data_IF_688109855059
#
_entry.id   IF_688109855059
#
_cell.length_a   1.000
_cell.length_b   1.000
_cell.length_c   1.000
_cell.angle_alpha   90.00
_cell.angle_beta   90.00
_cell.angle_gamma   90.00
#
_symmetry.space_group_name_H-M   'P 1'
#
loop_
_entity.id
_entity.type
_entity.pdbx_description
1 polymer ?
#
# COMPACT_ATOMS: atom_id res chain seq x y z
N UNK A 1 6.95 11.15 -13.42
CA UNK A 1 7.08 10.15 -11.88
C UNK A 1 8.81 9.48 -12.39
N UNK A 2 9.59 9.26 -11.67
CA UNK A 2 11.04 8.61 -11.87
C UNK A 2 11.06 7.23 -11.43
N UNK A 3 12.19 6.58 -12.37
CA UNK A 3 11.78 4.90 -12.45
C UNK A 3 12.93 4.44 -12.50
N UNK A 4 12.79 3.10 -11.58
CA UNK A 4 14.38 2.23 -12.28
C UNK A 4 14.04 1.21 -11.46
N UNK A 5 14.51 0.06 -12.11
CA UNK A 5 15.11 -1.41 -11.54
C UNK A 5 15.48 -1.55 -10.16
N UNK A 6 16.37 -0.80 -9.38
CA UNK A 6 16.83 -1.05 -8.33
C UNK A 6 17.24 0.88 -8.02
N UNK A 7 16.24 1.51 -7.38
CA UNK A 7 16.60 2.53 -7.28
C UNK A 7 17.11 3.52 -5.61
N UNK A 8 17.11 2.34 -4.94
CA UNK A 8 17.94 2.42 -3.49
C UNK A 8 19.65 2.48 -3.68
N UNK A 9 19.83 0.78 -4.50
CA UNK A 9 21.77 0.67 -4.89
C UNK A 9 21.94 1.22 -5.50
N UNK A 10 21.19 1.35 -6.59
CA UNK A 10 21.70 1.50 -7.49
C UNK A 10 20.75 2.92 -8.40
N UNK A 11 20.93 3.52 -9.81
CA UNK A 11 20.05 4.45 -10.70
C UNK A 11 20.37 5.50 -9.63
N UNK A 12 19.57 6.12 -9.32
CA UNK A 12 19.32 7.26 -9.08
C UNK A 12 19.92 7.67 -7.06
N UNK A 13 19.70 6.35 -6.14
CA UNK A 13 20.30 6.34 -5.22
C UNK A 13 21.96 6.28 -5.01
N UNK A 14 21.90 5.84 -6.17
CA UNK A 14 23.72 5.88 -6.17
C UNK A 14 24.27 7.35 -6.70
N UNK A 15 22.89 7.51 -7.92
CA UNK A 15 23.91 9.09 -8.24
C UNK A 15 23.52 10.17 -7.19
N UNK A 16 22.25 9.77 -6.32
CA UNK A 16 22.47 11.20 -5.23
C UNK A 16 23.49 10.54 -4.35
N UNK A 17 24.26 9.75 -4.09
CA UNK A 17 24.88 9.68 -3.30
C UNK A 17 25.96 10.54 -3.79
N UNK A 18 26.62 9.84 -5.04
CA UNK A 18 27.57 10.47 -5.68
C UNK A 18 27.57 11.97 -5.77
N UNK A 19 26.14 12.78 -6.42
CA UNK A 19 26.57 14.17 -6.07
C UNK A 19 26.63 14.59 -5.02
N UNK A 20 25.93 14.18 -3.95
CA UNK A 20 26.20 14.45 -2.17
C UNK A 20 27.93 14.73 -1.82
N UNK A 21 28.48 13.21 -2.52
CA UNK A 21 30.09 13.90 -2.39
C UNK A 21 30.73 14.51 -2.87
N UNK A 22 30.11 15.55 -4.15
CA UNK A 22 30.38 16.26 -4.98
C UNK A 22 29.85 17.52 -4.24
N UNK A 23 29.12 17.65 -3.30
CA UNK A 23 28.54 18.98 -2.98
C UNK A 23 27.36 19.16 -3.90
N UNK A 24 26.69 18.27 -4.40
CA UNK A 24 25.72 18.84 -5.21
C UNK A 24 24.46 17.99 -4.57
N UNK A 25 23.24 18.98 -4.47
CA UNK A 25 22.20 18.40 -3.64
C UNK A 25 21.12 17.69 -5.09
N UNK A 26 21.38 16.90 -5.53
CA UNK A 26 20.44 16.18 -7.06
C UNK A 26 19.39 16.10 -6.76
N UNK A 27 18.85 15.60 -5.69
CA UNK A 27 17.37 15.21 -5.04
C UNK A 27 16.54 16.78 -5.30
N UNK A 28 16.86 17.72 -4.78
CA UNK A 28 16.77 18.98 -4.73
C UNK A 28 16.66 19.87 -5.89
N UNK A 29 17.27 19.61 -6.81
CA UNK A 29 17.18 20.20 -8.26
C UNK A 29 16.49 19.37 -9.01
N UNK A 30 16.22 18.34 -8.68
CA UNK A 30 15.45 17.67 -9.77
C UNK A 30 14.21 17.57 -8.95
N UNK A 31 13.81 17.77 -7.80
CA UNK A 31 12.58 18.53 -7.48
C UNK A 31 11.27 19.29 -8.04
N UNK A 32 10.44 19.23 -7.85
CA UNK A 32 9.24 20.27 -8.53
C UNK A 32 8.85 21.08 -7.05
N UNK A 33 9.75 21.15 -5.90
CA UNK A 33 9.47 22.05 -5.40
C UNK A 33 10.75 23.16 -5.19
N UNK A 34 10.18 24.77 -5.17
CA UNK A 34 11.41 25.57 -5.39
C UNK A 34 12.42 25.29 -4.07
N UNK A 35 13.34 25.16 -4.77
CA UNK A 35 14.77 25.93 -3.43
C UNK A 35 15.02 26.90 -3.12
N UNK A 36 14.43 27.12 -1.93
CA UNK A 36 15.02 28.19 -1.38
C UNK A 36 16.73 28.27 -0.85
N UNK A 37 17.38 28.76 -1.92
CA UNK A 37 18.72 29.01 -1.47
C UNK A 37 18.67 29.99 -0.36
N UNK A 38 18.83 29.39 0.85
CA UNK A 38 19.23 30.44 1.92
C UNK A 38 20.57 30.91 1.70
N UNK A 39 21.19 31.77 0.62
CA UNK A 39 22.40 32.63 0.60
C UNK A 39 22.27 33.71 0.46
N UNK A 40 22.83 33.95 2.00
CA UNK A 40 23.56 35.16 2.60
C UNK A 40 22.23 36.35 2.38
N UNK A 41 21.69 36.66 3.28
CA UNK A 41 21.16 37.80 3.41
C UNK A 41 22.39 38.54 4.84
N UNK A 42 23.82 38.59 4.56
CA UNK A 42 24.29 39.20 4.73
C UNK A 42 24.46 40.76 4.07
N UNK A 43 24.21 41.85 5.08
CA UNK A 43 24.72 43.21 5.21
C UNK A 43 23.18 44.31 4.17
N UNK A 44 22.55 44.61 5.07
CA UNK A 44 21.73 45.94 5.15
C UNK A 44 20.90 46.01 6.21
N UNK A 45 21.29 46.78 7.38
CA UNK A 45 20.99 47.62 8.46
C UNK A 45 21.33 47.50 9.57
N UNK A 46 22.41 48.06 9.63
CA UNK A 46 22.96 48.56 11.06
C UNK A 46 22.15 50.08 11.43
N UNK A 47 21.32 50.37 12.79
CA UNK A 47 21.09 50.93 13.61
C UNK A 47 20.54 50.39 15.06
N UNK A 48 21.78 50.85 16.10
CA UNK A 48 21.41 51.27 17.27
C UNK A 48 20.59 50.44 18.37
N UNK A 49 21.66 49.78 19.63
CA UNK A 49 21.96 50.19 20.82
C UNK A 49 21.37 49.27 21.71
N UNK A 50 22.13 48.70 22.35
CA UNK A 50 22.09 48.96 24.10
C UNK A 50 22.80 47.27 24.91
N UNK A 51 24.47 47.87 24.79
CA UNK A 51 24.95 47.31 26.22
C UNK A 51 24.68 46.08 27.30
N UNK A 52 25.91 45.41 27.78
CA UNK A 52 26.66 44.57 28.86
C UNK A 52 26.28 43.47 28.49
N UNK A 53 27.14 42.44 29.11
CA UNK A 53 28.90 42.53 29.33
C UNK A 53 29.89 40.87 29.09
N UNK A 54 30.67 41.12 29.26
CA UNK A 54 31.48 40.17 29.04
C UNK A 54 31.69 38.79 29.26
N UNK A 55 31.95 37.79 28.33
CA UNK A 55 32.78 36.30 28.47
C UNK A 55 33.56 36.09 27.74
N UNK A 56 34.75 36.16 26.96
CA UNK A 56 35.39 35.56 26.12
C UNK A 56 35.07 34.10 26.10
N UNK A 57 35.37 33.56 24.73
CA UNK A 57 35.67 32.51 24.50
C UNK A 57 37.00 32.03 23.27
N UNK A 58 38.04 31.15 23.47
CA UNK A 58 39.27 30.64 23.08
C UNK A 58 38.75 30.73 21.91
N UNK A 59 39.72 29.81 21.10
CA UNK A 59 39.74 30.60 19.28
C UNK A 59 38.94 29.31 18.10
N UNK A 60 38.28 29.86 17.30
CA UNK A 60 37.57 29.15 16.32
C UNK A 60 38.18 28.24 15.23
N UNK A 61 38.02 27.05 15.69
CA UNK A 61 38.47 25.56 14.86
C UNK A 61 37.41 26.01 14.10
N UNK A 62 37.69 25.86 12.99
CA UNK A 62 36.79 25.96 11.67
C UNK A 62 35.85 24.92 11.44
N UNK A 63 34.91 25.18 12.12
CA UNK A 63 33.28 23.99 11.80
C UNK A 63 32.92 23.76 10.56
N UNK A 64 33.57 23.00 9.46
CA UNK A 64 32.92 22.79 8.25
C UNK A 64 31.82 22.25 8.52
N UNK A 65 30.89 23.37 7.48
CA UNK A 65 29.20 22.97 7.51
C UNK A 65 28.98 21.77 7.53
N UNK A 66 28.69 20.85 8.47
CA UNK A 66 28.36 19.47 8.17
C UNK A 66 26.84 19.82 7.29
N UNK A 67 26.90 19.61 6.00
CA UNK A 67 26.06 19.06 5.31
C UNK A 67 24.82 18.42 5.99
N UNK A 68 23.69 19.33 6.66
CA UNK A 68 22.85 18.17 7.38
C UNK A 68 21.78 17.45 6.20
N UNK A 69 21.97 15.82 6.39
CA UNK A 69 22.17 15.11 5.58
C UNK A 69 20.46 15.04 5.61
N UNK A 70 20.08 15.64 3.94
CA UNK A 70 18.54 15.59 3.71
C UNK A 70 18.47 13.61 3.43
N UNK A 71 18.93 12.89 4.06
CA UNK A 71 18.35 11.68 4.65
C UNK A 71 17.51 11.69 5.68
N UNK A 72 16.53 11.58 5.49
CA UNK A 72 15.24 11.59 6.28
C UNK A 72 15.51 10.03 6.25
N UNK A 73 15.51 9.59 7.45
CA UNK A 73 15.78 7.65 7.80
C UNK A 73 14.13 7.04 7.58
N UNK A 74 14.07 7.29 6.58
CA UNK A 74 12.83 6.28 6.47
C UNK A 74 13.17 5.03 5.87
N UNK A 75 13.05 4.55 7.24
CA UNK A 75 12.96 3.26 7.28
C UNK A 75 12.43 2.05 6.27
N UNK A 76 10.89 2.45 7.03
CA UNK A 76 9.87 1.76 6.23
C UNK A 76 9.69 1.97 4.97
N UNK A 77 10.27 3.62 4.41
CA UNK A 77 10.34 3.45 2.62
C UNK A 77 11.76 2.39 2.23
N UNK A 78 12.74 2.53 2.62
CA UNK A 78 13.80 1.24 2.80
C UNK A 78 13.48 0.14 2.45
N UNK A 79 12.84 -0.23 3.27
CA UNK A 79 12.62 -1.99 3.29
C UNK A 79 11.18 -2.36 2.27
N UNK A 80 10.44 -1.22 2.44
CA UNK A 80 9.07 -1.73 2.01
C UNK A 80 8.82 -0.83 0.87
N UNK A 81 9.19 0.23 0.38
CA UNK A 81 8.96 1.30 -1.11
C UNK A 81 10.28 1.48 -1.78
N UNK A 82 10.25 3.25 -2.38
CA UNK A 82 11.55 3.27 -3.07
C UNK A 82 12.75 3.98 -2.03
N UNK A 83 12.40 4.74 -0.62
CA UNK A 83 13.10 4.92 0.59
C UNK A 83 14.13 6.21 -0.45
N UNK A 84 14.08 6.13 -1.66
CA UNK A 84 14.44 7.89 -2.46
C UNK A 84 13.21 8.72 -2.36
N UNK A 85 13.07 9.85 -1.85
CA UNK A 85 11.92 10.70 -2.11
C UNK A 85 12.62 12.27 -2.85
N UNK A 86 11.41 12.40 -4.03
CA UNK A 86 11.97 13.90 -4.56
C UNK A 86 10.87 14.51 -4.70
N UNK A 87 10.58 15.85 -4.10
CA UNK A 87 9.41 16.56 -3.66
C UNK A 87 8.67 16.80 -5.52
N UNK A 88 7.51 16.51 -5.24
CA UNK A 88 6.65 16.52 -6.11
C UNK A 88 6.66 15.69 -7.32
N UNK A 89 7.48 14.72 -7.29
CA UNK A 89 7.82 13.01 -8.54
C UNK A 89 7.58 12.23 -7.60
N UNK A 90 6.90 11.18 -8.29
CA UNK A 90 6.66 9.76 -7.84
C UNK A 90 7.70 9.02 -8.22
N UNK A 91 8.82 8.28 -7.50
CA UNK A 91 9.43 7.35 -7.34
C UNK A 91 9.60 6.03 -7.27
N UNK A 92 8.66 5.42 -8.00
CA UNK A 92 8.69 3.31 -7.72
C UNK A 92 10.17 3.23 -8.09
N UNK A 93 10.21 2.01 -7.04
CA UNK A 93 11.07 1.02 -7.30
C UNK A 93 11.03 -0.25 -7.81
N UNK A 94 11.33 -0.51 -9.05
CA UNK A 94 10.65 -1.55 -10.22
C UNK A 94 10.84 -3.16 -9.16
N UNK A 95 11.54 -3.32 -9.28
CA UNK A 95 11.71 -4.79 -8.27
C UNK A 95 11.07 -5.28 -7.34
N UNK A 96 10.87 -3.84 -6.39
CA UNK A 96 9.58 -4.04 -5.74
C UNK A 96 8.26 -4.33 -5.76
N UNK A 97 7.71 -3.78 -7.08
CA UNK A 97 6.53 -3.61 -7.46
C UNK A 97 6.00 -5.09 -7.72
N UNK A 98 7.63 -5.61 -8.52
CA UNK A 98 7.36 -7.38 -9.06
C UNK A 98 7.05 -8.09 -8.20
N UNK A 99 7.82 -8.06 -7.08
CA UNK A 99 7.67 -8.91 -6.24
C UNK A 99 6.22 -9.00 -5.94
N UNK A 100 5.30 -8.11 -5.51
CA UNK A 100 4.00 -7.80 -5.58
C UNK A 100 2.92 -8.24 -6.71
N UNK A 101 3.52 -8.57 -7.40
CA UNK A 101 2.66 -8.91 -9.22
C UNK A 101 2.72 -9.91 -9.61
N UNK A 102 4.27 -10.73 -9.30
CA UNK A 102 4.63 -12.12 -9.84
C UNK A 102 5.77 -12.94 -8.51
N UNK A 103 5.32 -14.38 -8.31
CA UNK A 103 5.68 -15.02 -7.46
C UNK A 103 6.95 -15.77 -8.19
N UNK A 104 8.21 -15.47 -7.62
CA UNK A 104 9.26 -15.92 -8.64
C UNK A 104 10.35 -16.25 -7.31
N UNK A 105 11.44 -17.25 -7.59
CA UNK A 105 12.35 -17.66 -6.58
C UNK A 105 13.51 -16.57 -6.63
N UNK A 106 13.40 -15.94 -7.94
CA UNK A 106 14.62 -14.96 -7.92
C UNK A 106 14.15 -13.62 -8.69
N UNK A 107 14.10 -12.38 -8.30
CA UNK A 107 13.95 -11.14 -8.74
C UNK A 107 14.98 -10.37 -9.24
N UNK A 108 15.87 -10.78 -10.02
CA UNK A 108 16.48 -10.51 -10.71
C UNK A 108 16.42 -9.83 -12.28
N UNK A 109 16.49 -8.66 -13.00
CA UNK A 109 15.60 -8.17 -13.98
C UNK A 109 15.17 -9.20 -15.29
N UNK A 110 16.57 -10.76 -15.36
CA UNK A 110 16.59 -11.11 -16.00
C UNK A 110 15.57 -12.53 -16.04
N UNK A 111 15.41 -12.56 -14.55
CA UNK A 111 14.56 -13.51 -14.21
C UNK A 111 13.17 -13.00 -14.18
N UNK A 112 12.82 -11.89 -14.22
CA UNK A 112 11.65 -11.35 -14.14
C UNK A 112 11.05 -10.77 -15.48
N UNK A 113 12.01 -10.26 -16.47
CA UNK A 113 11.76 -9.96 -17.56
C UNK A 113 11.64 -11.37 -18.38
N UNK A 114 12.16 -12.64 -18.27
CA UNK A 114 11.56 -14.10 -18.86
C UNK A 114 10.37 -14.22 -18.22
N UNK A 115 9.37 -14.31 -16.99
CA UNK A 115 8.39 -14.46 -16.69
C UNK A 115 7.47 -13.26 -17.30
N UNK A 116 7.51 -12.06 -17.36
CA UNK A 116 7.20 -11.13 -17.47
C UNK A 116 6.53 -10.96 -19.16
N UNK A 117 7.60 -10.67 -19.96
CA UNK A 117 7.88 -10.50 -21.03
C UNK A 117 7.91 -11.85 -22.35
N UNK A 118 7.98 -12.77 -22.03
CA UNK A 118 8.26 -14.07 -22.16
C UNK A 118 10.08 -14.03 -23.19
N UNK A 119 11.12 -12.73 -22.95
CA UNK A 119 12.09 -12.22 -23.42
C UNK A 119 13.40 -12.99 -22.77
N UNK A 120 14.21 -14.11 -22.90
CA UNK A 120 15.59 -13.98 -22.33
C UNK A 120 16.26 -12.78 -22.31
N UNK A 121 17.01 -12.25 -21.20
CA UNK A 121 18.11 -11.11 -21.40
C UNK A 121 19.52 -11.46 -21.44
N UNK A 122 20.46 -11.04 -21.76
CA UNK A 122 21.79 -11.62 -21.30
C UNK A 122 21.80 -10.62 -19.64
N UNK A 123 22.76 -11.61 -19.26
CA UNK A 123 23.55 -10.65 -18.28
C UNK A 123 24.40 -10.40 -18.15
N UNK A 124 25.28 -9.66 -18.19
CA UNK A 124 26.71 -9.17 -18.78
C UNK A 124 27.40 -8.56 -17.05
N UNK A 125 28.74 -9.07 -16.99
CA UNK A 125 29.41 -8.99 -15.51
C UNK A 125 29.68 -7.44 -15.81
N UNK A 126 29.68 -7.07 -14.85
CA UNK A 126 30.28 -5.63 -14.58
C UNK A 126 31.81 -4.82 -15.08
N UNK A 127 32.44 -5.87 -14.70
CA UNK A 127 34.12 -5.97 -15.29
C UNK A 127 34.01 -5.94 -17.13
N UNK A 128 33.14 -7.08 -17.29
CA UNK A 128 32.78 -6.67 -18.78
C UNK A 128 32.82 -5.47 -19.42
N UNK A 129 31.29 -4.81 -18.97
CA UNK A 129 31.14 -3.29 -19.45
C UNK A 129 32.31 -2.85 -19.16
N UNK A 130 32.87 -2.86 -18.28
CA UNK A 130 33.90 -1.24 -17.68
C UNK A 130 34.93 -1.68 -19.15
N UNK A 131 35.61 -2.58 -19.31
CA UNK A 131 36.23 -3.05 -20.59
C UNK A 131 36.08 -2.59 -21.65
N UNK A 132 34.61 -2.72 -21.97
CA UNK A 132 33.93 -2.56 -23.41
C UNK A 132 34.13 -0.85 -23.62
N UNK A 133 33.79 -0.32 -22.22
CA UNK A 133 33.25 1.36 -21.84
C UNK A 133 34.64 1.80 -22.07
N UNK A 134 35.96 1.16 -21.56
CA UNK A 134 36.83 2.29 -22.24
C UNK A 134 38.04 1.65 -22.97
N UNK A 135 37.15 0.81 -23.60
CA UNK A 135 38.55 0.32 -25.12
C UNK A 135 37.78 1.39 -25.73
N UNK A 136 37.88 2.50 -25.99
CA UNK A 136 37.53 3.65 -26.73
C UNK A 136 35.98 3.72 -28.19
N UNK A 137 35.57 4.90 -28.24
CA UNK A 137 34.52 4.73 -29.19
C UNK A 137 34.28 4.02 -30.58
N UNK A 138 35.06 2.93 -30.27
CA UNK A 138 35.06 1.45 -31.61
C UNK A 138 33.69 0.82 -30.89
N UNK A 139 33.02 -0.32 -31.51
CA UNK A 139 31.92 -1.06 -31.76
C UNK A 139 31.89 -1.64 -30.21
N UNK A 140 33.18 -1.94 -29.11
CA UNK A 140 32.88 -1.93 -27.71
C UNK A 140 32.37 -1.35 -27.29
N UNK A 141 32.42 -0.07 -27.13
CA UNK A 141 31.58 1.37 -26.17
C UNK A 141 29.89 1.46 -26.65
N UNK A 142 29.85 1.24 -27.98
CA UNK A 142 28.66 0.98 -28.40
C UNK A 142 27.59 -0.03 -27.67
N UNK A 143 28.54 -0.95 -27.68
CA UNK A 143 27.57 -2.12 -27.40
C UNK A 143 27.72 -2.29 -25.50
N UNK A 144 27.96 -1.32 -24.96
CA UNK A 144 28.07 -1.13 -23.77
C UNK A 144 27.16 -0.16 -23.00
N UNK A 145 26.78 0.72 -24.04
CA UNK A 145 25.70 1.20 -23.74
C UNK A 145 24.56 0.74 -24.60
N UNK A 146 24.69 0.19 -25.28
CA UNK A 146 23.07 0.03 -25.76
C UNK A 146 21.74 -1.54 -25.16
N UNK A 147 23.65 -2.21 -24.28
CA UNK A 147 23.06 -3.01 -23.37
C UNK A 147 22.61 -1.95 -21.89
N UNK A 148 22.86 -1.21 -21.42
CA UNK A 148 22.36 -0.52 -20.31
C UNK A 148 20.74 0.41 -20.88
N UNK A 149 21.06 0.87 -22.25
CA UNK A 149 19.71 1.46 -22.72
C UNK A 149 18.62 0.18 -23.05
N UNK A 150 19.37 -1.03 -23.41
CA UNK A 150 18.05 -1.79 -23.32
C UNK A 150 17.76 -2.16 -22.14
N UNK A 151 18.47 -2.12 -21.19
CA UNK A 151 17.95 -2.54 -19.63
C UNK A 151 17.14 -1.22 -18.85
N UNK A 152 17.43 -0.35 -19.18
CA UNK A 152 16.11 1.36 -19.00
C UNK A 152 14.43 0.91 -19.73
N UNK A 153 15.12 0.44 -20.93
CA UNK A 153 13.46 -0.12 -21.83
C UNK A 153 13.04 -1.25 -21.09
N UNK A 154 14.08 -2.40 -20.36
CA UNK A 154 13.17 -3.00 -20.17
C UNK A 154 12.22 -2.74 -18.37
N UNK A 155 12.79 -2.09 -17.90
CA UNK A 155 11.45 -1.56 -16.81
C UNK A 155 10.46 -0.65 -17.20
N UNK A 156 10.41 0.15 -18.56
CA UNK A 156 8.84 0.45 -19.24
C UNK A 156 8.33 -0.44 -19.60
N UNK A 157 8.85 -1.22 -20.13
CA UNK A 157 7.97 -2.39 -20.81
C UNK A 157 7.90 -3.58 -20.20
N UNK A 158 8.50 -3.41 -19.01
CA UNK A 158 7.59 -4.81 -17.96
C UNK A 158 6.47 -3.86 -17.23
N UNK A 159 6.52 -2.64 -16.68
CA UNK A 159 5.25 -1.86 -16.27
C UNK A 159 4.16 -1.69 -17.09
N UNK A 160 4.17 -1.23 -18.65
CA UNK A 160 3.43 -1.05 -19.63
C UNK A 160 2.74 -2.90 -20.09
N UNK A 161 3.54 -3.85 -20.00
CA UNK A 161 3.22 -5.35 -19.88
C UNK A 161 2.43 -5.98 -18.72
N UNK A 162 2.03 -5.05 -17.81
CA UNK A 162 1.30 -5.66 -16.30
C UNK A 162 0.12 -4.32 -16.31
N UNK A 163 0.11 -3.45 -17.11
CA UNK A 163 -0.41 -2.23 -17.30
C UNK A 163 -0.73 -1.50 -15.55
N UNK A 164 0.72 -1.24 -14.79
CA UNK A 164 0.25 -1.04 -13.99
C UNK A 164 0.29 0.54 -13.27
N UNK A 165 0.66 1.43 -14.18
CA UNK A 165 0.44 2.82 -14.42
C UNK A 165 -1.32 2.83 -14.02
N UNK A 166 -1.80 2.63 -15.35
CA UNK A 166 -3.58 2.79 -15.20
C UNK A 166 -4.12 1.56 -14.39
N UNK A 167 -3.74 0.39 -13.87
CA UNK A 167 -4.16 0.19 -12.87
C UNK A 167 -4.19 0.67 -11.02
N UNK A 168 -2.92 1.21 -11.22
CA UNK A 168 -2.91 1.66 -9.78
C UNK A 168 -3.71 3.13 -9.88
N UNK A 169 -3.65 4.02 -11.27
CA UNK A 169 -4.34 5.34 -11.46
C UNK A 169 -6.12 4.68 -10.62
N UNK A 170 -6.36 3.59 -11.17
CA UNK A 170 -8.26 3.25 -11.16
C UNK A 170 -8.02 2.96 -9.65
N UNK A 171 -7.30 2.15 -9.01
CA UNK A 171 -7.14 1.81 -7.95
C UNK A 171 -7.38 3.44 -6.72
N UNK A 172 -6.54 4.27 -7.09
CA UNK A 172 -6.22 5.27 -6.90
C UNK A 172 -7.73 6.15 -6.38
N UNK A 173 -7.81 6.44 -7.97
CA UNK A 173 -9.62 6.82 -7.98
C UNK A 173 -10.67 5.86 -6.67
N UNK A 174 -10.63 5.08 -7.22
CA UNK A 174 -11.84 3.54 -6.14
C UNK A 174 -11.81 3.97 -4.80
N UNK A 175 -10.02 3.96 -3.94
CA UNK A 175 -10.05 4.01 -2.87
C UNK A 175 -9.97 5.27 -2.23
N UNK A 176 -9.66 6.53 -3.16
CA UNK A 176 -10.01 8.04 -2.68
C UNK A 176 -8.63 8.13 -2.08
N UNK A 177 -7.41 7.63 -2.64
CA UNK A 177 -6.07 8.41 -1.67
C UNK A 177 -4.82 8.30 -2.86
N UNK A 178 -4.03 8.64 -2.65
CA UNK A 178 -2.87 9.29 -3.42
C UNK A 178 -2.63 7.96 -4.16
N UNK A 179 -1.99 8.55 -5.57
CA UNK A 179 -1.19 7.04 -6.21
C UNK A 179 0.13 6.54 -5.57
N UNK A 180 0.39 6.83 -4.72
CA UNK A 180 1.66 6.81 -4.57
C UNK A 180 1.41 5.40 -3.24
N UNK A 181 0.65 6.17 -1.89
CA UNK A 181 -0.14 5.50 -1.33
C UNK A 181 -0.84 4.05 -1.74
N UNK A 182 -1.52 4.26 -3.03
CA UNK A 182 -1.79 2.57 -3.38
C UNK A 182 -0.63 1.72 -3.36
N UNK A 183 0.44 2.08 -3.86
CA UNK A 183 1.67 1.28 -4.30
C UNK A 183 2.26 0.74 -2.79
N UNK A 184 2.44 1.86 -2.02
CA UNK A 184 2.98 1.97 -0.89
C UNK A 184 2.27 1.44 0.18
N UNK A 185 1.13 1.62 0.85
CA UNK A 185 0.20 1.71 2.20
C UNK A 185 0.08 0.02 2.20
N UNK A 186 -0.46 0.23 3.45
CA UNK A 186 -1.06 -1.23 3.72
C UNK A 186 -2.39 -1.37 3.73
N UNK A 187 -3.19 -2.50 3.57
CA UNK A 187 -4.69 -2.59 3.08
C UNK A 187 -5.43 -1.61 4.19
N UNK A 188 -4.99 -1.87 5.88
CA UNK A 188 -5.99 -0.86 6.45
C UNK A 188 -6.06 0.31 5.97
N UNK A 189 -4.81 1.36 5.89
CA UNK A 189 -5.20 2.63 4.89
C UNK A 189 -6.30 2.53 4.11
N UNK A 190 -6.10 2.12 3.08
CA UNK A 190 -7.24 1.50 1.90
C UNK A 190 -8.65 1.48 2.38
N UNK A 191 -8.99 0.53 3.17
CA UNK A 191 -10.24 0.30 4.27
C UNK A 191 -10.66 1.35 4.78
N UNK A 192 -9.61 1.95 5.79
CA UNK A 192 -10.10 3.28 6.46
C UNK A 192 -10.66 4.36 5.57
N UNK A 193 -9.57 4.68 4.89
CA UNK A 193 -9.93 5.48 3.20
C UNK A 193 -11.41 5.55 2.13
N UNK A 194 -11.91 4.36 2.23
CA UNK A 194 -13.31 4.22 2.05
C UNK A 194 -14.12 4.20 3.06
N UNK A 195 -13.96 3.50 4.15
CA UNK A 195 -14.87 3.37 5.10
C UNK A 195 -14.86 4.84 5.87
N UNK A 196 -14.51 5.91 6.48
CA UNK A 196 -14.41 7.25 6.38
C UNK A 196 -15.15 8.26 6.13
N UNK A 197 -14.87 7.87 4.57
CA UNK A 197 -15.71 8.63 3.92
C UNK A 197 -17.10 8.15 3.51
N UNK A 198 -17.39 7.19 3.56
CA UNK A 198 -19.15 6.54 3.69
C UNK A 198 -19.72 6.71 5.00
N UNK A 199 -18.67 6.22 6.17
CA UNK A 199 -19.38 6.72 7.30
C UNK A 199 -19.52 8.85 7.99
N UNK A 200 -19.16 9.54 7.44
CA UNK A 200 -19.23 11.09 7.51
C UNK A 200 -19.97 11.53 6.55
N UNK A 201 -20.70 10.61 5.57
CA UNK A 201 -22.03 10.90 4.37
C UNK A 201 -23.28 10.81 5.50
N UNK A 202 -23.17 10.09 6.78
CA UNK A 202 -24.20 9.67 7.68
C UNK A 202 -24.07 10.23 8.93
N UNK A 203 -22.71 11.17 9.45
CA UNK A 203 -22.54 12.11 10.50
C UNK A 203 -22.31 11.19 11.71
N UNK A 204 -21.68 10.20 11.36
CA UNK A 204 -20.89 8.93 11.87
C UNK A 204 -19.51 9.50 12.61
N UNK A 205 -18.72 9.59 13.61
CA UNK A 205 -17.80 9.78 13.87
C UNK A 205 -16.79 8.25 14.37
N UNK A 206 -15.41 8.38 14.19
CA UNK A 206 -14.98 6.77 14.19
C UNK A 206 -13.83 7.62 15.48
N UNK A 207 -13.81 6.14 16.18
CA UNK A 207 -12.88 5.80 17.34
C UNK A 207 -11.26 6.08 16.86
N UNK A 208 -10.07 6.63 17.76
CA UNK A 208 -9.24 6.33 17.14
C UNK A 208 -8.28 5.69 18.61
N UNK A 209 -8.52 4.29 18.43
CA UNK A 209 -8.20 4.09 20.33
C UNK A 209 -6.46 3.90 20.33
N UNK A 210 -5.75 3.99 21.45
CA UNK A 210 -4.59 4.30 21.52
C UNK A 210 -3.81 2.65 21.38
N UNK A 211 -2.60 2.17 21.00
CA UNK A 211 -2.03 1.08 21.53
C UNK A 211 -2.34 0.48 22.33
N UNK A 212 -2.20 1.22 23.66
CA UNK A 212 -2.50 0.36 24.85
C UNK A 212 -4.31 -0.44 24.70
N UNK A 213 -5.32 0.84 24.35
CA UNK A 213 -6.39 0.38 24.39
C UNK A 213 -6.55 -1.04 23.26
N UNK A 214 -6.09 -1.13 22.16
CA UNK A 214 -6.08 -2.39 21.63
C UNK A 214 -5.35 -3.55 22.04
N UNK A 215 -4.21 -3.39 22.58
CA UNK A 215 -3.46 -4.09 23.28
C UNK A 215 -4.49 -4.93 24.35
N UNK A 216 -5.24 -4.14 25.30
CA UNK A 216 -6.21 -4.63 26.42
C UNK A 216 -7.34 -5.14 25.41
N UNK A 217 -7.45 -5.18 24.59
CA UNK A 217 -8.72 -5.74 24.07
C UNK A 217 -8.99 -7.43 23.98
N UNK A 218 -10.52 -7.58 24.43
CA UNK A 218 -10.33 -8.95 24.40
C UNK A 218 -10.13 -10.11 23.25
N UNK A 219 -9.48 -11.05 23.36
CA UNK A 219 -8.68 -12.06 23.05
C UNK A 219 -9.99 -12.83 21.66
N UNK A 220 -9.65 -12.65 20.29
CA UNK A 220 -10.30 -13.82 19.57
C UNK A 220 -10.82 -15.17 19.95
N UNK A 221 -11.96 -15.21 20.13
CA UNK A 221 -12.54 -16.73 20.56
C UNK A 221 -12.64 -17.63 19.60
N UNK A 222 -13.00 -16.92 18.13
CA UNK A 222 -13.73 -17.56 17.20
C UNK A 222 -12.72 -18.44 16.29
N UNK A 223 -12.56 -19.64 16.12
CA UNK A 223 -11.44 -20.10 14.98
C UNK A 223 -12.15 -20.66 14.22
N UNK A 224 -11.06 -20.38 12.68
CA UNK A 224 -11.93 -21.27 11.10
C UNK A 224 -12.48 -22.60 11.71
N UNK A 225 -13.36 -23.52 11.22
CA UNK A 225 -13.39 -25.03 11.12
C UNK A 225 -12.33 -25.46 10.07
N UNK A 226 -11.20 -26.32 10.26
CA UNK A 226 -10.52 -26.89 9.23
C UNK A 226 -11.07 -28.83 9.85
N UNK A 227 -11.52 -28.99 8.64
CA UNK A 227 -11.95 -30.58 9.18
C UNK A 227 -11.01 -30.98 8.75
N UNK A 228 -10.77 -32.42 9.44
CA UNK A 228 -9.59 -33.50 9.11
C UNK A 228 -10.03 -33.98 7.98
N UNK A 229 -8.94 -33.72 6.75
CA UNK A 229 -8.68 -34.91 5.70
C UNK A 229 -8.65 -36.27 5.70
N UNK A 230 -9.46 -37.21 5.07
CA UNK A 230 -9.15 -38.83 5.00
C UNK A 230 -8.04 -38.75 3.73
N UNK A 231 -6.86 -39.11 4.09
CA UNK A 231 -5.50 -38.90 3.25
C UNK A 231 -5.61 -40.26 2.66
N UNK A 232 -5.47 -39.92 1.35
CA UNK A 232 -5.50 -41.36 0.56
C UNK A 232 -5.66 -40.64 -0.61
N UNK A 233 -5.47 -41.81 -2.32
CA UNK A 233 -5.21 -42.24 -3.11
C UNK A 233 -6.68 -41.99 -3.52
N UNK A 234 -8.02 -40.89 -4.08
CA UNK A 234 -9.32 -41.51 -4.54
C UNK A 234 -9.04 -41.00 -6.29
N UNK A 235 -9.39 -42.75 -6.71
CA UNK A 235 -9.73 -42.82 -8.10
C UNK A 235 -10.74 -42.04 -8.47
N UNK A 236 -12.03 -42.08 -8.12
CA UNK A 236 -13.14 -41.41 -8.46
C UNK A 236 -12.91 -39.94 -8.70
N UNK A 237 -13.79 -39.09 -8.77
CA UNK A 237 -13.84 -37.92 -9.13
C UNK A 237 -14.59 -36.93 -7.72
N UNK A 238 -13.32 -36.20 -7.47
CA UNK A 238 -14.08 -35.43 -5.82
C UNK A 238 -14.51 -34.26 -6.27
N UNK A 239 -15.68 -33.97 -6.03
CA UNK A 239 -16.23 -32.53 -6.15
C UNK A 239 -15.82 -31.29 -5.13
N UNK A 240 -15.40 -30.16 -5.49
CA UNK A 240 -14.64 -29.31 -4.56
C UNK A 240 -15.50 -28.33 -5.13
N UNK A 241 -16.20 -27.57 -3.80
CA UNK A 241 -17.42 -26.40 -3.84
C UNK A 241 -16.55 -25.57 -2.68
N UNK A 242 -16.48 -24.36 -3.40
CA UNK A 242 -16.22 -23.38 -2.36
C UNK A 242 -16.74 -21.79 -2.09
N UNK A 243 -17.36 -21.32 -1.34
CA UNK A 243 -18.28 -19.96 -1.40
C UNK A 243 -17.40 -18.99 -1.87
N UNK A 244 -18.21 -18.12 -2.54
CA UNK A 244 -18.09 -17.13 -3.61
C UNK A 244 -18.08 -15.97 -2.36
N UNK A 245 -16.97 -15.44 -1.56
CA UNK A 245 -16.45 -14.64 -0.96
C UNK A 245 -17.38 -14.48 0.31
N UNK A 246 -17.37 -16.10 1.22
CA UNK A 246 -17.31 -15.83 2.57
C UNK A 246 -17.78 -14.93 3.52
N UNK A 247 -16.90 -14.53 3.86
CA UNK A 247 -17.08 -13.38 5.00
C UNK A 247 -17.68 -12.26 4.79
N UNK A 248 -17.22 -11.73 3.68
CA UNK A 248 -18.45 -10.57 2.82
C UNK A 248 -19.51 -10.86 2.86
N UNK A 249 -20.56 -11.69 2.46
CA UNK A 249 -21.51 -12.53 2.02
C UNK A 249 -22.18 -12.46 3.39
N UNK A 250 -21.57 -12.95 4.48
CA UNK A 250 -22.31 -12.93 5.89
C UNK A 250 -22.22 -11.79 6.66
N UNK A 251 -21.48 -10.64 6.15
CA UNK A 251 -21.44 -9.06 6.46
C UNK A 251 -22.25 -8.82 6.42
N UNK A 252 -22.88 -8.60 5.01
CA UNK A 252 -24.03 -8.43 4.19
C UNK A 252 -24.93 -9.05 4.85
N UNK A 253 -25.27 -10.26 5.16
CA UNK A 253 -26.24 -11.15 4.55
C UNK A 253 -27.26 -10.49 6.26
N UNK A 254 -26.34 -10.63 7.33
CA UNK A 254 -26.61 -10.52 8.60
C UNK A 254 -26.54 -9.30 9.54
N UNK A 255 -26.22 -7.49 8.34
CA UNK A 255 -26.33 -6.65 8.70
C UNK A 255 -24.81 -6.20 9.91
N UNK A 256 -23.98 -6.79 9.78
CA UNK A 256 -22.60 -6.73 10.65
C UNK A 256 -22.39 -5.48 10.05
N UNK A 257 -22.16 -4.80 11.17
CA UNK A 257 -21.34 -3.43 11.52
C UNK A 257 -21.22 -2.83 12.93
N UNK A 258 -20.34 -2.08 12.90
CA UNK A 258 -20.01 -1.16 13.89
C UNK A 258 -20.96 -0.38 14.58
N UNK A 259 -21.73 0.24 13.27
CA UNK A 259 -23.16 1.42 13.77
C UNK A 259 -24.21 0.43 13.59
N UNK A 260 -24.56 -1.03 14.10
CA UNK A 260 -25.50 -1.72 14.15
C UNK A 260 -25.49 -2.69 15.14
N UNK A 261 -24.36 -2.89 15.79
CA UNK A 261 -23.60 -3.84 17.21
C UNK A 261 -24.31 -3.09 18.50
N UNK A 262 -25.36 -4.03 18.90
CA UNK A 262 -25.90 -4.05 20.25
C UNK A 262 -25.39 -4.10 21.76
N UNK A 263 -23.76 -4.91 21.54
CA UNK A 263 -23.17 -5.68 22.61
C UNK A 263 -23.55 -7.25 22.46
N UNK A 264 -23.03 -7.51 23.78
CA UNK A 264 -23.26 -8.97 24.31
C UNK A 264 -24.28 -8.88 25.51
N UNK A 265 -24.88 -9.91 25.07
CA UNK A 265 -26.07 -10.81 25.46
C UNK A 265 -25.69 -11.07 27.53
N UNK A 266 -24.55 -11.88 27.37
CA UNK A 266 -23.85 -12.02 28.66
C UNK A 266 -23.06 -11.21 29.29
N UNK A 267 -23.14 -10.06 30.01
CA UNK A 267 -22.38 -8.83 30.84
C UNK A 267 -20.86 -9.82 31.05
N UNK A 268 -20.07 -9.45 29.93
CA UNK A 268 -18.64 -9.83 31.01
C UNK A 268 -18.15 -8.86 31.83
N UNK A 269 -17.36 -8.88 32.76
CA UNK A 269 -16.98 -7.82 33.92
C UNK A 269 -16.48 -6.44 33.72
N UNK A 270 -16.67 -6.26 32.53
CA UNK A 270 -16.75 -4.83 31.61
C UNK A 270 -17.38 -4.73 30.89
N UNK A 271 -18.63 -4.70 30.16
CA UNK A 271 -19.45 -4.52 28.80
C UNK A 271 -18.63 -3.55 27.84
N UNK A 272 -17.50 -4.12 27.41
CA UNK A 272 -16.63 -3.66 26.15
C UNK A 272 -17.26 -4.13 24.91
N UNK A 273 -17.25 -3.13 23.96
CA UNK A 273 -17.32 -3.00 22.72
C UNK A 273 -15.99 -3.13 21.58
N UNK A 274 -15.16 -4.40 21.64
CA UNK A 274 -13.78 -3.94 20.99
C UNK A 274 -12.94 -3.34 22.36
N UNK A 275 -12.56 -2.61 22.18
CA UNK A 275 -11.60 -1.19 22.75
C UNK A 275 -12.34 0.13 23.38
N UNK A 276 -14.03 -0.22 23.24
CA UNK A 276 -14.56 1.04 24.04
C UNK A 276 -15.79 0.40 25.31
N UNK A 277 -16.03 0.88 26.24
CA UNK A 277 -17.25 0.58 27.19
C UNK A 277 -18.52 0.69 26.33
N UNK A 278 -19.37 -0.34 26.09
CA UNK A 278 -20.69 -0.02 25.19
C UNK A 278 -21.84 -0.32 26.14
N UNK A 279 -22.74 0.62 26.83
CA UNK A 279 -24.07 -0.35 27.08
C UNK A 279 -25.18 0.72 26.19
N UNK A 280 -26.00 -0.46 25.59
CA UNK A 280 -27.02 0.15 25.01
C UNK A 280 -28.39 0.23 25.90
N UNK A 281 -28.98 1.39 25.72
CA UNK A 281 -30.51 2.25 25.88
C UNK A 281 -31.16 0.53 26.62
N UNK A 282 -31.84 0.84 27.53
CA UNK A 282 -32.61 -0.60 27.72
C UNK A 282 -34.34 0.02 26.93
N UNK A 283 -34.49 1.04 26.92
CA UNK A 283 -35.44 1.47 26.42
C UNK A 283 -35.76 1.06 24.85
N UNK A 284 -34.52 0.88 23.81
CA UNK A 284 -33.87 0.76 22.83
C UNK A 284 -34.16 -0.87 23.10
N UNK A 285 -33.46 -1.58 23.67
CA UNK A 285 -33.79 -3.06 23.74
C UNK A 285 -34.94 -3.50 23.75
N UNK A 286 -35.53 -3.08 24.47
CA UNK A 286 -37.29 -3.25 24.72
C UNK A 286 -38.31 -3.13 23.36
N UNK A 287 -37.81 -2.13 22.57
CA UNK A 287 -38.10 -1.75 21.50
C UNK A 287 -37.93 -2.55 20.44
N UNK A 288 -36.51 -3.19 20.68
CA UNK A 288 -36.46 -4.28 19.24
C UNK A 288 -36.22 -5.72 19.68
N UNK A 289 -36.67 -6.00 20.78
CA UNK A 289 -36.76 -7.28 21.44
C UNK A 289 -36.35 -8.21 20.68
N UNK A 290 -37.93 -8.51 19.74
CA UNK A 290 -38.51 -9.55 18.29
C UNK A 290 -37.68 -9.12 17.20
N UNK A 291 -37.07 -8.21 16.84
CA UNK A 291 -36.31 -8.01 15.67
C UNK A 291 -34.91 -8.16 15.58
N UNK A 292 -34.06 -8.33 17.25
CA UNK A 292 -32.66 -8.60 16.63
C UNK A 292 -32.40 -9.67 15.87
N UNK A 293 -31.00 -9.54 15.42
CA UNK A 293 -30.16 -10.84 15.00
C UNK A 293 -29.06 -10.72 16.33
N UNK A 294 -29.56 -12.24 16.77
CA UNK A 294 -28.42 -12.75 17.96
C UNK A 294 -27.31 -13.60 16.76
N UNK A 295 -26.06 -13.18 16.95
CA UNK A 295 -24.97 -14.30 16.47
C UNK A 295 -24.70 -15.62 17.40
N UNK A 296 -23.85 -16.17 16.69
CA UNK A 296 -23.61 -17.83 17.41
C UNK A 296 -22.66 -17.43 18.51
N UNK A 297 -21.56 -16.11 18.46
CA UNK A 297 -21.13 -15.68 19.40
C UNK A 297 -21.76 -14.50 20.39
N UNK A 298 -22.92 -14.90 20.89
CA UNK A 298 -23.68 -14.05 21.78
C UNK A 298 -23.78 -12.32 21.46
N UNK A 299 -23.33 -12.10 20.35
CA UNK A 299 -23.63 -10.67 19.84
C UNK A 299 -24.87 -9.89 19.32
N UNK A 300 -25.54 -8.91 19.77
CA UNK A 300 -26.51 -8.73 19.31
C UNK A 300 -25.79 -7.84 18.00
N UNK A 301 -26.88 -7.82 17.35
CA UNK A 301 -27.21 -6.71 15.94
C UNK A 301 -28.61 -6.32 15.86
N UNK A 302 -28.77 -4.58 15.24
CA UNK A 302 -29.93 -4.58 14.67
C UNK A 302 -30.19 -4.54 12.87
N UNK A 303 -31.28 -5.37 12.86
CA UNK A 303 -31.55 -6.02 11.37
C UNK A 303 -31.88 -4.67 10.40
N UNK A 304 -30.96 -4.74 9.22
CA UNK A 304 -30.81 -3.93 7.70
C UNK A 304 -32.16 -3.00 7.77
N UNK A 305 -33.59 -3.55 7.97
CA UNK A 305 -34.61 -3.02 8.21
C UNK A 305 -34.72 -1.72 8.98
N UNK A 306 -34.07 -1.58 9.89
CA UNK A 306 -33.85 -0.50 10.81
C UNK A 306 -33.15 0.36 10.65
N UNK A 307 -31.69 0.05 10.39
CA UNK A 307 -30.93 0.40 10.00
C UNK A 307 -30.01 -0.35 9.30
N UNK A 308 -29.81 -0.17 7.75
CA UNK A 308 -28.64 -0.63 7.38
C UNK A 308 -26.86 -0.04 7.74
N UNK A 309 -25.57 -1.20 7.78
CA UNK A 309 -24.92 -1.08 8.08
C UNK A 309 -23.84 -0.07 7.32
N UNK A 310 -22.98 0.59 7.71
CA UNK A 310 -21.81 1.17 6.57
C UNK A 310 -21.07 0.04 6.63
N UNK A 311 -20.57 -0.90 7.05
CA UNK A 311 -19.75 -2.28 5.93
C UNK A 311 -20.71 -2.65 4.99
N UNK A 312 -21.52 -3.89 5.19
CA UNK A 312 -22.39 -4.04 3.92
C UNK A 312 -22.56 -3.19 3.12
N UNK A 313 -23.13 -2.07 3.04
CA UNK A 313 -23.18 -1.33 2.12
C UNK A 313 -21.82 -1.25 1.39
N UNK A 314 -20.54 -0.70 2.23
CA UNK A 314 -19.23 -0.82 1.59
C UNK A 314 -19.01 -1.99 0.60
N UNK A 315 -19.18 -2.88 1.13
CA UNK A 315 -18.86 -4.81 1.03
C UNK A 315 -20.16 -4.80 -0.61
N UNK A 316 -20.70 -4.02 -0.25
CA UNK A 316 -21.72 -4.78 -1.63
C UNK A 316 -21.45 -3.81 -2.87
N UNK A 317 -21.17 -2.62 -2.87
CA UNK A 317 -20.53 -1.82 -3.48
C UNK A 317 -19.52 -2.20 -4.21
N UNK A 318 -18.09 -3.10 -3.40
CA UNK A 318 -17.29 -3.59 -4.25
C UNK A 318 -17.68 -4.74 -4.88
N UNK A 319 -18.47 -5.66 -4.37
CA UNK A 319 -18.88 -7.00 -4.71
C UNK A 319 -19.60 -7.11 -6.03
N UNK A 320 -20.47 -5.48 -6.55
CA UNK A 320 -21.32 -5.58 -7.60
C UNK A 320 -20.28 -5.12 -8.47
N UNK A 321 -18.96 -4.46 -7.86
CA UNK A 321 -18.11 -4.01 -9.24
C UNK A 321 -17.12 -5.02 -9.44
N UNK A 322 -17.11 -5.67 -8.80
CA UNK A 322 -15.92 -7.46 -8.98
C UNK A 322 -16.90 -8.17 -9.54
N UNK A 323 -18.15 -8.03 -9.81
CA UNK A 323 -19.49 -8.79 -9.69
C UNK A 323 -19.35 -8.71 -11.58
N UNK A 324 -19.80 -7.45 -11.83
CA UNK A 324 -19.52 -6.51 -13.35
C UNK A 324 -18.09 -6.83 -14.07
N UNK A 325 -16.88 -6.58 -13.60
CA UNK A 325 -15.66 -7.12 -13.83
C UNK A 325 -15.39 -8.86 -14.60
N UNK A 326 -15.63 -9.73 -13.36
CA UNK A 326 -16.14 -11.08 -14.24
C UNK A 326 -16.90 -11.07 -15.31
N UNK A 327 -18.01 -10.59 -15.65
CA UNK A 327 -19.23 -10.56 -16.26
C UNK A 327 -18.60 -10.06 -17.60
N UNK A 328 -17.86 -8.84 -17.64
CA UNK A 328 -17.66 -8.13 -18.99
C UNK A 328 -15.82 -9.24 -19.40
N UNK A 329 -15.28 -9.71 -18.57
CA UNK A 329 -14.28 -10.24 -18.82
C UNK A 329 -14.89 -12.04 -19.23
N UNK A 330 -15.95 -12.14 -19.32
CA UNK A 330 -16.47 -13.56 -19.69
C UNK A 330 -16.96 -13.46 -20.86
N UNK A 331 -16.95 -11.66 -21.59
CA UNK A 331 -17.62 -11.48 -22.99
C UNK A 331 -16.67 -11.10 -23.96
N UNK A 332 -15.25 -11.55 -23.27
CA UNK A 332 -14.05 -11.02 -23.88
C UNK A 332 -13.76 -11.92 -24.69
N UNK A 333 -13.25 -11.63 -26.15
CA UNK A 333 -12.46 -12.78 -27.01
C UNK A 333 -11.30 -13.16 -26.97
N UNK A 334 -11.13 -14.39 -27.48
CA UNK A 334 -9.27 -15.22 -27.02
C UNK A 334 -8.53 -13.97 -27.84
N UNK A 335 -8.63 -13.25 -28.49
CA UNK A 335 -7.90 -12.41 -29.31
C UNK A 335 -7.31 -11.40 -28.48
N UNK A 336 -7.94 -11.14 -27.13
CA UNK A 336 -7.69 -9.80 -26.22
C UNK A 336 -7.19 -10.41 -25.13
N UNK A 337 -6.55 -11.42 -25.18
CA UNK A 337 -6.03 -11.78 -23.99
C UNK A 337 -4.75 -11.04 -23.00
N UNK A 338 -4.51 -9.43 -23.40
CA UNK A 338 -3.86 -8.16 -22.93
C UNK A 338 -5.19 -8.13 -21.40
N UNK A 339 -6.31 -7.83 -21.91
CA UNK A 339 -7.35 -7.22 -21.57
C UNK A 339 -8.23 -8.36 -20.62
N UNK A 340 -8.13 -9.26 -20.71
CA UNK A 340 -8.51 -10.25 -19.78
C UNK A 340 -7.39 -10.46 -19.07
N UNK A 341 -6.13 -10.37 -19.23
CA UNK A 341 -5.22 -9.98 -18.35
C UNK A 341 -5.30 -9.27 -17.21
N UNK A 342 -5.39 -7.95 -17.90
CA UNK A 342 -5.72 -6.61 -16.74
C UNK A 342 -7.21 -6.56 -16.03
N UNK A 343 -8.22 -7.01 -15.86
CA UNK A 343 -9.40 -7.25 -15.99
C UNK A 343 -9.46 -8.67 -14.81
N UNK A 344 -8.78 -9.61 -15.13
CA UNK A 344 -8.39 -10.70 -14.11
C UNK A 344 -7.36 -10.11 -12.52
N UNK A 345 -6.41 -9.07 -13.06
CA UNK A 345 -5.83 -8.18 -11.62
C UNK A 345 -6.88 -7.11 -11.29
N UNK A 346 -7.42 -6.81 -12.13
CA UNK A 346 -8.53 -5.85 -10.86
C UNK A 346 -9.54 -6.99 -10.26
N UNK A 347 -10.13 -7.66 -10.68
CA UNK A 347 -11.02 -8.63 -10.12
C UNK A 347 -10.51 -9.32 -9.08
N UNK A 348 -9.01 -9.69 -9.00
CA UNK A 348 -8.22 -10.21 -7.68
C UNK A 348 -7.93 -9.22 -7.07
N UNK A 349 -7.58 -7.86 -7.12
CA UNK A 349 -7.50 -6.58 -6.57
C UNK A 349 -8.63 -6.35 -5.42
N UNK A 350 -10.25 -6.12 -6.11
CA UNK A 350 -11.47 -6.38 -5.36
C UNK A 350 -11.73 -7.35 -4.37
N UNK A 351 -10.82 -8.52 -4.92
CA UNK A 351 -11.24 -9.62 -4.07
C UNK A 351 -10.49 -9.70 -2.73
N UNK A 352 -9.44 -9.34 -2.82
CA UNK A 352 -8.60 -8.83 -1.79
C UNK A 352 -9.03 -7.76 -0.75
N UNK A 353 -9.33 -6.80 -1.61
CA UNK A 353 -9.95 -5.49 -0.32
C UNK A 353 -11.11 -5.87 -0.12
N UNK A 354 -12.00 -6.79 -0.62
CA UNK A 354 -13.22 -7.86 0.25
C UNK A 354 -12.66 -8.46 1.56
N UNK A 355 -11.40 -9.06 1.33
CA UNK A 355 -11.29 -9.70 2.38
C UNK A 355 -10.78 -8.93 3.64
N UNK A 356 -9.94 -7.84 3.18
CA UNK A 356 -9.61 -7.09 4.38
C UNK A 356 -10.46 -6.00 5.01
N UNK A 357 -11.61 -5.50 4.40
CA UNK A 357 -12.93 -4.82 4.64
C UNK A 357 -13.15 -5.79 5.80
N UNK A 358 -13.63 -7.25 5.30
CA UNK A 358 -13.99 -8.16 6.66
C UNK A 358 -13.45 -7.91 7.24
N UNK A 359 -11.73 -8.66 7.43
CA UNK A 359 -11.05 -8.64 8.47
C UNK A 359 -11.13 -7.28 9.31
N UNK A 360 -11.26 -5.85 8.89
CA UNK A 360 -11.62 -4.95 9.45
C UNK A 360 -12.63 -4.60 10.55
N UNK A 361 -13.55 -5.71 10.36
CA UNK A 361 -14.59 -5.90 11.57
C UNK A 361 -13.99 -6.70 12.61
N UNK A 362 -12.97 -7.50 13.04
CA UNK A 362 -12.44 -7.85 14.18
C UNK A 362 -11.15 -6.90 14.40
N UNK A 363 -10.82 -6.55 13.85
CA UNK A 363 -9.70 -5.37 14.49
C UNK A 363 -10.11 -4.09 15.44
N UNK A 364 -10.92 -3.60 15.44
CA UNK A 364 -11.59 -2.83 16.11
C UNK A 364 -13.12 -3.45 17.45
#
# INVERSE_FOLDING_TARGET
MLMGWDIQGGSLGFLAERAAHLGIGLLNHISRTPYETKIAAGELAISEKGLHGDLLPDPLIAESAVLESVVIEDEWGRTHASGVHVGGRIVPNVWRLMRNEVKLNMYSIEAVAESVLRRKVPSIPYKVLTKWFLSGPARARYRCIEYVIERAKLNLQMMDQLDMINRTSELAHIFGIDFFSVLSRGSQYRVESMFLRLAHTQNYLAISPGKQQVASQPAMECLPLVMEPESGFYADPVVVLDFQSLYPSMIIAYNLCFCTCLGQIAPSKANTLGVSPFMPDPNVLRDLKDKMLLTPNGVMYVPSKVRKGVLPRLLEEILSTRIMVKQAMKKLNPSQQVLHRVWLYTGISFSKESKHIAAYLCLM
#
